data_IF_497134249142
#
_entry.id   IF_497134249142
#
_cell.length_a   1.000
_cell.length_b   1.000
_cell.length_c   1.000
_cell.angle_alpha   90.00
_cell.angle_beta   90.00
_cell.angle_gamma   90.00
#
_symmetry.space_group_name_H-M   'P 1'
#
loop_
_entity.id
_entity.type
_entity.pdbx_description
1 polymer ?
#
# COMPACT_ATOMS: atom_id res chain seq x y z
N UNK A 1 20.49 -23.32 -6.55
CA UNK A 1 19.59 -22.72 -5.94
C UNK A 1 18.36 -23.65 -5.69
N UNK A 2 18.20 -23.73 -4.30
CA UNK A 2 16.97 -24.50 -3.86
C UNK A 2 15.49 -23.94 -3.85
N UNK A 3 14.58 -24.40 -3.79
CA UNK A 3 13.16 -24.07 -4.03
C UNK A 3 13.20 -23.20 -2.47
N UNK A 4 13.15 -23.43 -1.19
CA UNK A 4 13.52 -22.93 0.00
C UNK A 4 14.44 -21.47 -0.30
N UNK A 5 15.29 -21.39 -0.46
CA UNK A 5 15.92 -20.40 -0.78
C UNK A 5 15.81 -19.42 -1.80
N UNK A 6 15.19 -19.84 -2.85
CA UNK A 6 14.25 -19.14 -3.93
C UNK A 6 12.84 -18.35 -3.05
N UNK A 7 12.35 -19.10 -2.29
CA UNK A 7 11.46 -18.88 -2.02
C UNK A 7 11.69 -16.92 -0.67
N UNK A 8 12.55 -17.88 0.34
CA UNK A 8 13.34 -16.96 0.78
C UNK A 8 13.74 -15.37 0.52
N UNK A 9 14.64 -15.69 -0.64
CA UNK A 9 14.94 -14.30 -1.24
C UNK A 9 13.70 -13.38 -1.94
N UNK A 10 12.78 -14.57 -2.25
CA UNK A 10 11.42 -13.43 -2.60
C UNK A 10 10.59 -13.33 -1.68
N UNK A 11 10.47 -13.40 -0.59
CA UNK A 11 9.61 -13.21 0.04
C UNK A 11 10.34 -11.98 0.67
N UNK A 12 11.32 -12.43 1.53
CA UNK A 12 12.44 -11.11 1.99
C UNK A 12 12.94 -9.83 1.21
N UNK A 13 13.04 -9.64 0.01
CA UNK A 13 13.32 -9.00 -1.46
C UNK A 13 11.66 -7.97 -1.39
N UNK A 14 10.73 -8.87 -1.65
CA UNK A 14 9.30 -8.24 -1.89
C UNK A 14 8.98 -7.53 -0.83
N UNK A 15 8.87 -8.14 0.26
CA UNK A 15 8.56 -7.05 1.74
C UNK A 15 9.86 -6.12 2.32
N UNK A 16 10.83 -5.81 1.79
CA UNK A 16 11.70 -5.02 2.15
C UNK A 16 11.85 -4.15 1.04
N UNK A 17 11.45 -4.16 0.00
CA UNK A 17 10.71 -3.06 -1.07
C UNK A 17 9.47 -2.73 -1.52
N UNK A 18 8.25 -3.68 -0.62
CA UNK A 18 6.99 -2.69 -0.28
C UNK A 18 7.28 -1.91 0.46
N UNK A 19 8.26 -1.98 1.81
CA UNK A 19 8.71 -1.06 2.60
C UNK A 19 9.33 -0.30 2.42
N UNK A 20 10.56 0.02 1.39
CA UNK A 20 11.31 1.23 1.14
C UNK A 20 9.61 1.95 0.40
N UNK A 21 9.44 1.43 -0.62
CA UNK A 21 8.79 2.47 -1.28
C UNK A 21 7.33 3.12 -0.57
N UNK A 22 6.25 2.41 0.41
CA UNK A 22 5.83 3.20 1.31
C UNK A 22 6.75 3.81 2.07
N UNK A 23 7.54 3.83 2.38
CA UNK A 23 8.54 4.91 3.42
C UNK A 23 8.51 5.82 2.46
N UNK A 24 9.17 6.09 1.50
CA UNK A 24 9.39 7.11 0.88
C UNK A 24 8.21 7.94 0.07
N UNK A 25 6.90 7.27 0.04
CA UNK A 25 5.90 8.06 -0.49
C UNK A 25 5.77 9.02 1.29
N UNK A 26 5.61 8.65 2.10
CA UNK A 26 5.80 8.75 3.69
C UNK A 26 6.73 9.96 3.61
N UNK A 27 8.13 9.88 3.67
CA UNK A 27 8.84 10.44 4.20
C UNK A 27 9.29 11.90 3.12
N UNK A 28 9.09 11.79 2.10
CA UNK A 28 9.55 12.76 0.65
C UNK A 28 8.04 13.29 0.19
N UNK A 29 7.34 12.32 -0.28
CA UNK A 29 6.24 12.02 -1.26
C UNK A 29 5.36 13.71 -0.30
N UNK A 30 4.82 13.12 0.90
CA UNK A 30 4.00 13.73 1.23
C UNK A 30 4.47 15.13 1.65
N UNK A 31 5.60 15.23 2.45
CA UNK A 31 6.08 17.01 1.96
C UNK A 31 5.84 17.45 1.52
N UNK A 32 6.70 16.94 0.06
CA UNK A 32 6.47 17.42 -1.60
C UNK A 32 5.33 18.13 -1.54
N UNK A 33 4.03 17.27 -1.53
CA UNK A 33 2.76 17.25 -1.93
C UNK A 33 2.25 18.61 -0.60
N UNK A 34 2.66 18.12 0.70
CA UNK A 34 1.96 19.42 1.37
C UNK A 34 2.31 21.03 1.23
N UNK A 35 3.66 21.02 0.45
CA UNK A 35 3.98 22.09 -0.10
C UNK A 35 3.28 22.73 -1.45
N UNK A 36 2.60 22.42 -1.34
CA UNK A 36 1.21 22.85 -2.76
C UNK A 36 0.34 22.88 -2.41
N UNK A 37 -0.44 23.73 -3.28
CA UNK A 37 -1.76 23.89 -3.41
C UNK A 37 -2.43 22.42 -3.41
N UNK A 38 -3.87 22.55 -2.83
CA UNK A 38 -4.70 21.07 -2.74
C UNK A 38 -4.75 20.84 -3.97
N UNK A 39 -5.38 22.16 -4.95
CA UNK A 39 -5.52 21.56 -6.43
C UNK A 39 -4.31 21.08 -7.10
N UNK A 40 -3.26 21.01 -6.71
CA UNK A 40 -1.95 20.48 -7.14
C UNK A 40 -1.91 19.00 -6.61
N UNK A 41 -1.88 18.88 -5.56
CA UNK A 41 -1.50 18.10 -4.37
C UNK A 41 -2.68 16.68 -4.34
N UNK A 42 -3.72 16.98 -4.63
CA UNK A 42 -4.76 16.00 -4.57
C UNK A 42 -4.32 15.14 -6.16
N UNK A 43 -4.58 15.56 -6.86
CA UNK A 43 -4.26 14.83 -8.36
C UNK A 43 -2.84 13.85 -8.08
N UNK A 44 -2.01 14.59 -7.63
CA UNK A 44 -0.79 13.90 -7.11
C UNK A 44 -0.90 12.60 -6.21
N UNK A 45 -1.12 12.54 -5.44
CA UNK A 45 -2.05 11.55 -4.12
C UNK A 45 -3.01 10.71 -4.77
N UNK A 46 -3.71 11.25 -5.71
CA UNK A 46 -4.39 10.14 -5.87
C UNK A 46 -4.03 9.29 -7.39
N UNK A 47 -3.21 9.78 -8.12
CA UNK A 47 -2.29 9.02 -8.91
C UNK A 47 -1.24 8.17 -8.41
N UNK A 48 -0.81 8.37 -7.34
CA UNK A 48 -0.09 7.47 -6.48
C UNK A 48 -0.83 6.12 -5.90
N UNK A 49 -2.16 6.65 -5.41
CA UNK A 49 -3.04 5.66 -4.73
C UNK A 49 -3.60 4.68 -5.63
N UNK A 50 -3.97 5.27 -6.52
CA UNK A 50 -4.39 4.46 -7.72
C UNK A 50 -3.39 3.26 -8.22
N UNK A 51 -1.79 3.10 -8.39
CA UNK A 51 -1.52 2.36 -8.21
C UNK A 51 -0.91 1.38 -6.94
N UNK A 52 -0.35 2.32 -5.62
CA UNK A 52 -0.19 2.20 -4.55
C UNK A 52 -1.09 0.73 -4.05
N UNK A 53 -2.33 1.06 -4.06
CA UNK A 53 -3.16 0.11 -3.92
C UNK A 53 -3.22 -1.42 -4.43
N UNK A 54 -2.68 -1.10 -5.53
CA UNK A 54 -2.78 -2.95 -6.22
C UNK A 54 -1.26 -3.59 -5.42
N UNK A 55 -0.18 -2.36 -6.32
CA UNK A 55 1.41 -2.49 -5.37
C UNK A 55 1.57 -3.28 -4.17
N UNK A 56 1.19 -2.44 -3.12
CA UNK A 56 1.84 -2.83 -2.02
C UNK A 56 1.00 -4.28 -1.16
N UNK A 57 -0.70 -4.36 -1.68
CA UNK A 57 -1.22 -5.40 -0.78
C UNK A 57 -1.27 -6.62 -2.00
N UNK A 58 -0.72 -6.52 -3.15
CA UNK A 58 -0.21 -7.98 -3.55
C UNK A 58 1.38 -8.21 -3.04
N UNK A 59 2.42 -6.99 -2.77
CA UNK A 59 3.48 -7.65 -2.26
C UNK A 59 3.41 -7.71 -1.32
N UNK A 60 2.50 -7.59 -0.04
CA UNK A 60 2.13 -8.10 1.20
C UNK A 60 1.31 -9.30 1.05
N UNK A 61 0.73 -10.02 -0.06
CA UNK A 61 0.34 -11.09 0.05
C UNK A 61 1.37 -12.18 -0.31
N UNK A 62 2.40 -11.78 -1.55
CA UNK A 62 3.38 -12.35 -1.90
C UNK A 62 4.37 -13.20 -0.24
N UNK A 63 4.54 -11.97 0.20
CA UNK A 63 5.57 -12.07 0.98
C UNK A 63 4.98 -12.70 2.26
N UNK A 64 4.13 -12.66 3.07
CA UNK A 64 2.98 -13.38 3.73
C UNK A 64 3.16 -14.73 3.74
N UNK A 65 2.68 -14.95 2.02
CA UNK A 65 2.13 -16.60 1.65
C UNK A 65 3.78 -17.07 1.78
N UNK A 66 4.75 -16.90 1.15
CA UNK A 66 5.76 -17.39 1.26
C UNK A 66 6.68 -17.30 2.41
N UNK A 67 6.45 -16.10 3.39
CA UNK A 67 6.92 -16.58 5.00
C UNK A 67 6.19 -18.04 5.69
N UNK A 68 4.64 -18.22 5.57
CA UNK A 68 3.96 -18.57 5.64
C UNK A 68 4.22 -20.17 5.54
N UNK A 69 4.89 -20.42 4.25
CA UNK A 69 5.10 -21.50 3.91
C UNK A 69 6.85 -21.76 4.08
N UNK A 70 7.62 -21.00 4.22
CA UNK A 70 8.66 -21.15 5.10
C UNK A 70 8.82 -21.82 6.75
N UNK A 71 7.85 -20.88 7.55
CA UNK A 71 7.37 -21.32 8.45
C UNK A 71 6.93 -22.69 8.72
N UNK A 72 5.89 -23.34 7.99
CA UNK A 72 5.42 -24.54 7.79
C UNK A 72 7.06 -25.66 7.07
N UNK A 73 7.42 -25.35 6.66
CA UNK A 73 8.47 -26.15 6.01
C UNK A 73 10.07 -26.51 6.97
N UNK A 74 9.87 -25.37 8.09
CA UNK A 74 10.73 -25.28 9.01
C UNK A 74 10.17 -25.91 10.23
N UNK A 75 8.98 -27.14 10.04
CA UNK A 75 8.78 -27.83 11.30
C UNK A 75 9.04 -28.92 11.28
N UNK A 76 9.57 -29.91 12.28
CA UNK A 76 9.47 -31.03 12.24
C UNK A 76 8.61 -31.63 11.93
N UNK A 77 9.59 -33.04 11.33
CA UNK A 77 8.92 -34.16 10.76
C UNK A 77 7.59 -34.61 11.66
N UNK A 78 7.97 -34.97 13.01
CA UNK A 78 6.80 -35.33 13.64
C UNK A 78 5.58 -34.83 14.28
N UNK A 79 5.03 -33.65 14.11
CA UNK A 79 4.20 -32.95 13.90
C UNK A 79 3.04 -33.51 13.77
N UNK A 80 2.54 -34.75 14.49
CA UNK A 80 1.34 -35.37 14.57
C UNK A 80 -0.30 -34.74 15.24
N UNK A 81 0.03 -33.84 15.94
CA UNK A 81 -1.18 -32.72 16.68
C UNK A 81 -1.11 -31.41 16.77
N UNK A 82 -2.43 -30.82 16.77
CA UNK A 82 -2.54 -29.40 16.75
C UNK A 82 -1.49 -28.89 17.83
N UNK A 83 -1.59 -29.22 19.03
CA UNK A 83 -1.17 -28.82 19.97
C UNK A 83 0.80 -28.52 20.07
N UNK A 84 0.98 -29.74 19.27
CA UNK A 84 2.36 -30.09 19.09
C UNK A 84 2.29 -28.87 18.09
N UNK A 85 2.16 -28.72 17.19
CA UNK A 85 2.20 -28.00 15.53
C UNK A 85 2.20 -26.57 16.32
N UNK A 86 1.54 -25.94 16.81
CA UNK A 86 1.34 -25.15 17.65
C UNK A 86 2.71 -24.23 18.61
N UNK A 87 3.13 -25.43 19.03
CA UNK A 87 4.11 -25.63 20.05
C UNK A 87 5.25 -25.05 19.00
N UNK A 88 5.86 -25.67 18.11
CA UNK A 88 6.98 -25.58 17.67
C UNK A 88 6.77 -24.32 16.58
N UNK A 89 5.60 -24.36 16.21
CA UNK A 89 5.60 -22.74 14.97
C UNK A 89 6.09 -21.66 16.22
N UNK A 90 5.53 -21.65 17.43
CA UNK A 90 5.70 -20.90 18.38
C UNK A 90 7.12 -20.45 18.59
N UNK A 91 8.18 -21.65 18.31
CA UNK A 91 9.18 -21.66 18.85
C UNK A 91 10.63 -21.38 17.17
N UNK A 92 11.54 -21.17 17.60
CA UNK A 92 12.82 -21.10 16.78
C UNK A 92 12.41 -20.75 15.30
N UNK A 93 12.86 -21.24 14.55
CA UNK A 93 13.08 -20.57 12.93
C UNK A 93 11.65 -20.50 12.62
N UNK A 94 10.51 -21.55 12.48
CA UNK A 94 9.50 -21.56 12.33
C UNK A 94 8.87 -20.04 13.18
N UNK A 95 8.65 -19.76 13.88
CA UNK A 95 7.91 -18.61 14.80
C UNK A 95 8.46 -17.71 13.99
N UNK A 96 9.65 -17.38 13.72
CA UNK A 96 10.27 -16.16 13.08
C UNK A 96 9.75 -15.70 11.52
N UNK A 97 9.74 -17.10 10.75
CA UNK A 97 9.03 -17.29 9.76
C UNK A 97 7.27 -16.44 9.66
N UNK A 98 6.78 -17.11 10.96
CA UNK A 98 5.47 -17.16 11.01
C UNK A 98 5.32 -15.46 11.22
N UNK A 99 6.29 -15.08 12.50
CA UNK A 99 5.78 -13.64 12.82
C UNK A 99 6.17 -12.38 11.87
N UNK A 100 7.05 -13.01 10.63
CA UNK A 100 7.36 -12.06 9.65
C UNK A 100 6.09 -12.27 8.71
N UNK A 101 5.15 -13.25 8.39
CA UNK A 101 3.87 -13.62 7.73
C UNK A 101 2.80 -12.72 8.39
N UNK A 102 2.70 -12.85 9.48
CA UNK A 102 1.29 -12.41 10.52
C UNK A 102 2.04 -10.19 10.30
N UNK A 103 3.14 -9.90 10.34
CA UNK A 103 3.58 -8.46 10.12
C UNK A 103 3.19 -7.79 8.92
N UNK A 104 3.78 -9.30 7.75
CA UNK A 104 3.25 -8.53 6.42
C UNK A 104 1.70 -8.37 6.01
N UNK A 105 0.83 -9.45 6.48
CA UNK A 105 -0.07 -9.51 6.04
C UNK A 105 -1.21 -8.30 7.49
N UNK A 106 -0.61 -7.83 7.97
CA UNK A 106 -1.51 -7.05 8.88
C UNK A 106 -1.47 -5.46 8.90
N UNK A 107 -0.55 -5.11 7.33
CA UNK A 107 -0.84 -4.44 6.73
C UNK A 107 -2.63 -3.86 6.20
N UNK A 108 -3.58 -5.16 6.18
CA UNK A 108 -4.67 -4.95 5.43
C UNK A 108 -5.30 -4.91 6.43
N UNK A 109 -5.59 -5.50 7.57
CA UNK A 109 -6.21 -4.78 8.68
C UNK A 109 -6.31 -3.24 9.07
N UNK A 110 -5.04 -2.87 9.45
CA UNK A 110 -4.56 -1.82 9.22
C UNK A 110 -5.52 -0.90 8.22
N UNK A 111 -4.69 -0.89 6.76
CA UNK A 111 -5.33 -0.27 6.09
C UNK A 111 -7.14 -0.13 6.20
N UNK A 112 -7.52 -0.87 6.48
CA UNK A 112 -9.32 -1.41 6.30
C UNK A 112 -9.73 -0.49 7.42
N UNK A 113 -9.28 -0.11 8.38
CA UNK A 113 -10.00 0.19 10.21
C UNK A 113 -9.35 1.43 9.99
N UNK A 114 -8.16 1.85 9.69
CA UNK A 114 -7.43 2.84 10.18
C UNK A 114 -7.37 4.23 9.20
N UNK A 115 -6.96 3.55 7.86
CA UNK A 115 -6.69 4.23 6.79
C UNK A 115 -7.44 4.98 5.53
N UNK A 116 -9.05 3.55 5.80
CA UNK A 116 -9.84 4.43 4.80
C UNK A 116 -10.79 5.33 4.71
N UNK A 117 -11.09 5.80 5.98
CA UNK A 117 -11.58 6.99 5.92
C UNK A 117 -10.84 8.45 5.44
N UNK A 118 -9.89 8.53 5.78
CA UNK A 118 -9.03 9.64 5.51
C UNK A 118 -8.61 9.77 3.86
N UNK A 119 -8.26 8.17 3.48
CA UNK A 119 -7.71 8.03 1.70
C UNK A 119 -9.31 8.21 0.73
N UNK A 120 -10.25 8.06 1.52
CA UNK A 120 -11.49 8.34 1.57
C UNK A 120 -11.92 10.04 0.53
N UNK A 121 -11.48 10.76 1.97
CA UNK A 121 -11.90 11.98 2.04
C UNK A 121 -10.94 12.88 1.03
N UNK A 122 -9.58 11.78 1.20
CA UNK A 122 -8.76 12.75 -0.21
C UNK A 122 -9.14 12.57 -1.66
N UNK A 123 -9.63 11.51 -1.64
CA UNK A 123 -10.47 10.85 -2.92
C UNK A 123 -11.65 11.92 -3.32
N UNK A 124 -12.47 11.78 -2.53
CA UNK A 124 -13.54 12.72 -2.37
C UNK A 124 -13.65 14.11 -2.77
N UNK A 125 -12.50 14.81 -2.04
CA UNK A 125 -12.65 16.23 -2.51
C UNK A 125 -11.49 16.13 -3.87
N UNK A 126 -10.53 15.27 -4.48
CA UNK A 126 -10.25 15.65 -5.44
C UNK A 126 -11.09 15.35 -6.97
N UNK A 127 -12.38 14.56 -6.35
CA UNK A 127 -13.46 14.51 -7.18
C UNK A 127 -13.99 15.39 -7.52
N UNK A 128 -14.44 16.16 -6.29
CA UNK A 128 -14.94 17.09 -5.70
C UNK A 128 -14.77 18.78 -6.75
N UNK A 129 -13.28 18.64 -6.71
CA UNK A 129 -12.41 19.77 -7.34
C UNK A 129 -12.36 19.65 -8.55
N UNK A 130 -12.68 18.66 -9.34
CA UNK A 130 -12.74 18.10 -10.94
C UNK A 130 -11.42 17.38 -10.92
N UNK A 131 -10.90 16.78 -9.86
CA UNK A 131 -9.27 15.91 -10.45
C UNK A 131 -9.97 14.72 -10.93
N UNK A 132 -8.76 13.67 -11.18
CA UNK A 132 -8.84 12.14 -11.44
C UNK A 132 -6.96 12.09 -11.07
N UNK A 133 -7.52 10.50 -11.70
CA UNK A 133 -6.20 9.51 -11.07
C UNK A 133 -5.11 9.96 -12.14
N UNK A 134 -5.16 10.95 -13.25
CA UNK A 134 -4.20 10.63 -14.56
C UNK A 134 -4.35 11.83 -15.14
N UNK A 135 -3.60 11.82 -16.13
CA UNK A 135 -3.83 12.74 -17.27
C UNK A 135 -4.72 12.38 -18.10
N UNK A 136 -4.41 11.03 -18.70
CA UNK A 136 -4.90 10.30 -19.41
C UNK A 136 -6.67 9.88 -19.20
N UNK A 137 -6.82 9.79 -17.84
CA UNK A 137 -8.15 9.99 -17.44
C UNK A 137 -9.04 10.70 -17.21
N UNK A 138 -8.22 12.09 -17.02
CA UNK A 138 -9.15 13.80 -17.74
C UNK A 138 -9.38 13.85 -18.78
N UNK A 139 -8.60 13.01 -19.80
CA UNK A 139 -9.01 13.61 -21.39
C UNK A 139 -10.05 12.68 -21.17
N UNK A 140 -9.92 11.14 -20.95
CA UNK A 140 -11.06 10.31 -21.69
C UNK A 140 -12.22 10.71 -20.64
N UNK A 141 -12.04 11.20 -19.47
CA UNK A 141 -13.73 11.78 -19.21
C UNK A 141 -14.23 12.93 -19.61
N UNK A 142 -12.96 13.54 -20.37
CA UNK A 142 -13.66 14.96 -20.80
C UNK A 142 -14.28 14.56 -22.04
N UNK A 143 -13.83 13.75 -22.92
CA UNK A 143 -14.28 13.26 -24.24
C UNK A 143 -15.69 12.61 -23.98
N UNK A 144 -15.97 11.59 -22.63
CA UNK A 144 -16.61 11.08 -22.62
C UNK A 144 -18.33 11.64 -21.94
N UNK A 145 -17.87 13.09 -21.60
CA UNK A 145 -19.12 13.67 -20.93
C UNK A 145 -19.25 13.27 -19.31
N UNK A 146 -18.14 12.36 -18.60
CA UNK A 146 -18.74 11.27 -17.76
C UNK A 146 -18.63 12.86 -16.05
N UNK A 147 -20.31 12.71 -15.45
CA UNK A 147 -19.71 13.85 -14.21
C UNK A 147 -19.20 13.36 -13.14
N UNK A 148 -18.95 13.84 -11.96
CA UNK A 148 -18.20 13.27 -10.68
C UNK A 148 -18.43 12.30 -10.46
N UNK A 149 -17.68 11.55 -9.64
CA UNK A 149 -17.69 10.08 -8.91
C UNK A 149 -17.63 10.07 -7.90
N UNK A 150 -18.38 9.43 -6.66
CA UNK A 150 -18.81 9.45 -5.86
C UNK A 150 -17.10 8.28 -5.42
N UNK A 151 -16.64 8.17 -4.08
CA UNK A 151 -15.01 8.14 -3.94
C UNK A 151 -15.08 5.93 -3.72
N UNK A 152 -16.14 4.94 -4.05
CA UNK A 152 -15.93 4.06 -4.48
C UNK A 152 -15.61 3.89 -5.58
N UNK A 153 -16.76 4.23 -6.61
CA UNK A 153 -16.62 4.44 -7.97
C UNK A 153 -15.38 4.73 -8.70
N UNK A 154 -14.44 5.92 -7.77
CA UNK A 154 -13.28 6.33 -8.43
C UNK A 154 -12.37 5.02 -7.79
N UNK A 155 -12.13 4.17 -6.63
CA UNK A 155 -11.29 3.47 -6.27
C UNK A 155 -11.27 2.30 -7.84
N UNK A 156 -13.05 1.77 -7.62
CA UNK A 156 -13.52 0.69 -9.16
C UNK A 156 -12.43 0.82 -10.07
N UNK A 157 -12.78 2.31 -10.73
CA UNK A 157 -12.33 2.57 -11.77
C UNK A 157 -12.95 2.19 -13.05
N UNK A 158 -14.15 1.31 -12.75
CA UNK A 158 -15.17 1.28 -13.79
C UNK A 158 -15.34 2.41 -14.85
N UNK A 159 -15.32 2.13 -16.08
CA UNK A 159 -15.34 2.92 -17.03
C UNK A 159 -14.92 4.03 -17.31
N UNK A 160 -12.86 3.67 -16.88
CA UNK A 160 -11.83 4.53 -16.86
C UNK A 160 -10.72 3.95 -17.67
N UNK A 161 -9.66 4.91 -17.95
CA UNK A 161 -8.72 4.27 -17.96
C UNK A 161 -7.82 3.76 -17.13
N UNK A 162 -7.36 2.11 -18.07
CA UNK A 162 -6.46 0.62 -16.97
C UNK A 162 -5.18 1.31 -16.44
N UNK A 163 -5.38 1.56 -14.89
CA UNK A 163 -4.14 1.34 -13.98
C UNK A 163 -2.91 0.93 -14.49
N UNK A 164 -2.81 -0.42 -15.16
CA UNK A 164 -1.72 -1.06 -15.77
C UNK A 164 -1.59 -0.81 -16.74
N UNK A 165 -2.33 -0.09 -17.47
CA UNK A 165 -1.51 0.35 -18.64
C UNK A 165 -1.40 2.19 -19.09
N UNK A 166 -2.15 2.44 -17.65
CA UNK A 166 -1.76 3.99 -18.04
C UNK A 166 -0.34 4.54 -17.17
N UNK A 167 0.04 4.80 -18.75
CA UNK A 167 1.78 5.62 -18.52
C UNK A 167 1.95 6.90 -18.34
N UNK A 168 0.76 7.79 -18.29
CA UNK A 168 0.31 9.02 -18.03
C UNK A 168 0.56 9.99 -16.71
N UNK A 169 1.29 10.38 -16.66
CA UNK A 169 1.46 11.37 -15.01
C UNK A 169 0.12 11.51 -14.51
N UNK A 170 0.94 12.02 -13.27
CA UNK A 170 -0.81 12.96 -12.55
C UNK A 170 -1.25 13.70 -13.18
N UNK A 171 -2.32 14.10 -13.29
CA UNK A 171 -3.31 15.20 -14.13
C UNK A 171 -2.72 16.24 -13.04
N UNK A 172 -1.85 17.78 -14.31
CA UNK A 172 -1.44 18.79 -13.18
C UNK A 172 -2.24 19.34 -12.18
N UNK A 173 -3.26 19.90 -12.60
CA UNK A 173 -4.28 20.77 -11.40
C UNK A 173 -5.37 20.17 -11.30
N UNK A 174 -6.37 20.33 -10.53
CA UNK A 174 -7.54 20.22 -10.36
C UNK A 174 -8.53 20.88 -11.44
N UNK A 175 -9.46 20.93 -12.23
CA UNK A 175 -10.73 21.99 -12.67
C UNK A 175 -10.45 23.34 -12.00
N UNK A 176 -10.87 23.10 -10.85
CA UNK A 176 -10.81 24.00 -9.81
C UNK A 176 -9.92 24.65 -8.75
N UNK A 177 -9.79 25.69 -8.87
CA UNK A 177 -8.47 26.47 -8.25
C UNK A 177 -9.41 26.05 -6.48
N UNK A 178 -8.17 26.38 -5.72
CA UNK A 178 -8.38 26.13 -3.97
C UNK A 178 -7.50 27.14 -3.42
N UNK A 179 -8.66 27.41 -2.17
CA UNK A 179 -8.33 28.80 -1.52
C UNK A 179 -7.11 28.02 -0.22
N UNK A 180 -6.63 29.30 0.84
CA UNK A 180 -6.30 28.96 1.98
C UNK A 180 -6.66 27.78 2.57
N UNK A 181 -7.65 28.04 2.64
CA UNK A 181 -8.74 27.00 3.86
C UNK A 181 -8.70 26.04 3.06
N UNK A 182 -8.49 25.45 2.59
CA UNK A 182 -8.98 24.23 1.41
C UNK A 182 -7.32 23.00 1.01
N UNK A 183 -6.40 24.28 0.71
CA UNK A 183 -5.07 23.73 0.97
C UNK A 183 -4.50 23.65 2.27
N UNK A 184 -4.99 24.32 3.73
CA UNK A 184 -4.86 23.80 4.64
C UNK A 184 -5.17 22.22 5.37
N UNK A 185 -6.58 21.82 4.86
CA UNK A 185 -7.50 20.97 5.17
C UNK A 185 -7.03 19.67 4.73
N UNK A 186 -6.28 19.71 3.39
CA UNK A 186 -6.00 19.05 2.49
C UNK A 186 -3.99 18.59 3.03
N UNK A 187 -3.66 19.58 3.32
CA UNK A 187 -2.01 19.18 4.36
C UNK A 187 -2.26 18.29 5.21
N UNK A 188 -3.71 18.65 6.32
CA UNK A 188 -3.83 17.86 6.91
C UNK A 188 -4.28 16.74 6.93
N UNK A 189 -4.58 16.03 5.96
CA UNK A 189 -5.40 14.79 5.46
C UNK A 189 -4.37 14.35 5.00
N UNK A 190 -3.41 14.92 4.08
CA UNK A 190 -2.00 14.42 3.70
C UNK A 190 -0.57 14.09 4.53
N UNK A 191 -0.83 14.78 5.38
CA UNK A 191 -0.15 14.37 6.76
C UNK A 191 -0.29 12.98 7.56
N UNK A 192 -1.49 12.99 8.01
CA UNK A 192 -2.43 12.13 8.61
C UNK A 192 -1.76 10.89 7.72
N UNK A 193 -2.05 10.92 6.21
CA UNK A 193 -2.48 10.11 5.22
C UNK A 193 -0.91 9.47 5.12
N UNK A 194 0.16 10.19 5.48
CA UNK A 194 1.74 9.94 5.57
C UNK A 194 2.14 9.16 6.85
N UNK A 195 1.81 9.82 8.15
CA UNK A 195 1.59 8.85 9.16
C UNK A 195 1.26 7.51 8.93
N UNK A 196 -0.17 7.41 8.89
CA UNK A 196 -0.38 5.81 8.34
C UNK A 196 0.01 5.15 7.76
N UNK A 197 0.86 5.48 6.41
CA UNK A 197 1.81 4.86 5.63
C UNK A 197 2.69 4.94 6.39
N UNK A 198 3.46 5.22 7.05
CA UNK A 198 4.47 5.38 8.02
C UNK A 198 4.37 4.11 8.60
N UNK A 199 3.41 3.59 9.09
CA UNK A 199 2.77 2.54 10.03
C UNK A 199 3.28 1.12 8.86
N UNK A 200 2.51 1.39 7.72
CA UNK A 200 2.51 0.21 6.97
C UNK A 200 4.01 -0.28 6.45
N UNK A 201 4.57 0.90 6.18
CA UNK A 201 6.34 0.72 6.01
C UNK A 201 6.58 -0.16 7.47
N UNK A 202 7.19 0.20 8.55
CA UNK A 202 7.32 -0.25 9.49
C UNK A 202 6.71 -1.95 9.41
N UNK A 203 5.26 -1.93 9.75
CA UNK A 203 5.09 -3.50 9.65
C UNK A 203 5.81 -4.15 8.97
N UNK A 204 5.93 -3.86 7.48
CA UNK A 204 6.46 -4.53 5.96
C UNK A 204 7.87 -4.61 6.78
N UNK A 205 8.43 -3.86 6.84
CA UNK A 205 9.45 -3.48 7.17
C UNK A 205 10.54 -4.36 8.28
N UNK A 206 9.60 -4.69 9.44
CA UNK A 206 9.72 -5.62 10.59
C UNK A 206 9.37 -6.96 9.92
N UNK A 207 8.71 -7.00 9.35
CA UNK A 207 8.37 -8.39 8.49
C UNK A 207 9.64 -8.77 7.72
N UNK A 208 9.89 -7.86 7.02
CA UNK A 208 11.55 -8.41 5.73
C UNK A 208 12.25 -8.72 6.75
N UNK A 209 12.76 -8.06 7.60
CA UNK A 209 13.71 -8.36 8.93
C UNK A 209 13.41 -9.70 9.84
N UNK A 210 12.48 -9.27 10.15
CA UNK A 210 12.40 -10.69 11.01
C UNK A 210 12.26 -12.19 9.76
N UNK A 211 11.58 -12.37 9.07
CA UNK A 211 12.31 -13.10 7.40
C UNK A 211 13.46 -13.32 7.15
N UNK A 212 14.54 -12.40 7.22
CA UNK A 212 15.68 -12.50 7.30
C UNK A 212 16.91 -13.14 8.37
N UNK A 213 15.95 -12.40 9.36
CA UNK A 213 16.41 -13.59 10.87
C UNK A 213 16.01 -14.73 10.60
N UNK A 214 14.63 -15.33 10.43
CA UNK A 214 14.47 -16.02 10.10
C UNK A 214 15.40 -17.51 9.11
N UNK A 215 15.50 -16.93 7.68
CA UNK A 215 16.50 -17.14 7.26
C UNK A 215 18.10 -17.47 7.49
N UNK A 216 18.74 -16.62 8.35
CA UNK A 216 20.11 -16.65 8.72
C UNK A 216 20.00 -17.56 10.36
N UNK A 217 19.36 -17.62 10.91
CA UNK A 217 19.23 -19.52 12.02
C UNK A 217 18.66 -20.10 11.72
#
# INVERSE_FOLDING_TARGET
MSAIQALQILSISTALLASGGIASLSLFDVPLMRSQPASRSLPMIRWLFSRGSHIFPTAAFISSTGFAYLAYASLPPTTLTLSTLLQHATKGKPALYLAAAVLTISIAPWSTRVMVPTNFELIKRNEEYGGTRSAASAEYRARKGFGLRNTEESVDGKEDVSQWTDFSGPMEKTRRDTGEREDREVGELLERFGWMNGVRAVLMGVGGIVGLAGALA
#
